data_IF_812848305850
#
_entry.id   IF_812848305850
#
_cell.length_a   1.000
_cell.length_b   1.000
_cell.length_c   1.000
_cell.angle_alpha   90.00
_cell.angle_beta   90.00
_cell.angle_gamma   90.00
#
_symmetry.space_group_name_H-M   'P 1'
#
loop_
_entity.id
_entity.type
_entity.pdbx_description
1 polymer ?
#
# COMPACT_ATOMS: atom_id res chain seq x y z
N UNK A 1 13.18 -26.01 7.78
CA UNK A 1 11.98 -25.50 7.90
C UNK A 1 11.82 -24.10 8.39
N UNK A 2 12.63 -22.95 8.64
CA UNK A 2 12.61 -21.40 9.08
C UNK A 2 12.55 -20.67 7.66
N UNK A 3 13.60 -20.97 7.05
CA UNK A 3 13.88 -20.90 5.80
C UNK A 3 12.50 -19.69 4.78
N UNK A 4 11.40 -21.11 4.80
CA UNK A 4 10.20 -20.27 3.63
C UNK A 4 9.87 -19.50 4.85
N UNK A 5 9.41 -20.02 5.90
CA UNK A 5 8.84 -18.43 6.33
C UNK A 5 9.32 -17.29 6.59
N UNK A 6 10.57 -17.35 6.26
CA UNK A 6 11.44 -15.94 6.38
C UNK A 6 10.69 -15.82 5.03
N UNK A 7 10.98 -16.29 4.06
CA UNK A 7 10.70 -15.92 2.50
C UNK A 7 9.37 -15.33 2.66
N UNK A 8 8.59 -16.09 2.99
CA UNK A 8 6.77 -15.87 2.93
C UNK A 8 6.54 -14.48 3.56
N UNK A 9 7.21 -13.83 4.47
CA UNK A 9 7.43 -12.83 5.41
C UNK A 9 7.88 -11.45 4.38
N UNK A 10 8.95 -12.02 4.18
CA UNK A 10 9.48 -10.66 2.99
C UNK A 10 8.72 -10.80 1.76
N UNK A 11 8.26 -12.00 0.95
CA UNK A 11 7.32 -11.46 0.31
C UNK A 11 5.75 -10.65 0.39
N UNK A 12 5.10 -11.03 1.08
CA UNK A 12 4.18 -10.27 1.86
C UNK A 12 4.09 -8.84 1.89
N UNK A 13 5.34 -8.37 2.62
CA UNK A 13 6.26 -7.18 2.62
C UNK A 13 6.45 -6.58 1.26
N UNK A 14 7.07 -7.09 0.47
CA UNK A 14 7.35 -6.81 -0.87
C UNK A 14 6.11 -6.35 -1.86
N UNK A 15 5.50 -7.17 -2.09
CA UNK A 15 3.31 -7.60 -2.48
C UNK A 15 2.94 -5.91 -1.83
N UNK A 16 2.73 -5.67 -0.91
CA UNK A 16 2.27 -5.05 -0.09
C UNK A 16 3.18 -3.32 -0.73
N UNK A 17 4.46 -3.17 -0.80
CA UNK A 17 4.90 -2.10 -1.09
C UNK A 17 4.79 -2.23 -2.90
N UNK A 18 4.47 -2.95 -3.48
CA UNK A 18 4.35 -3.13 -4.95
C UNK A 18 2.76 -2.51 -4.77
N UNK A 19 1.42 -2.93 -4.44
CA UNK A 19 -0.09 -2.76 -4.24
C UNK A 19 0.21 -0.88 -4.41
N UNK A 20 0.96 -0.64 -2.74
CA UNK A 20 0.68 0.45 -2.89
C UNK A 20 1.21 1.68 -3.59
N UNK A 21 2.30 1.00 -4.45
CA UNK A 21 3.03 2.07 -5.05
C UNK A 21 2.40 2.21 -6.69
N UNK A 22 1.73 1.41 -6.62
CA UNK A 22 0.78 1.34 -7.78
C UNK A 22 -0.66 2.32 -7.52
N UNK A 23 -1.25 2.13 -6.20
CA UNK A 23 -2.08 2.85 -5.72
C UNK A 23 -1.86 3.91 -5.96
N UNK A 24 -0.78 4.33 -5.80
CA UNK A 24 -0.49 5.92 -5.58
C UNK A 24 -0.32 6.53 -6.77
N UNK A 25 0.38 5.60 -7.87
CA UNK A 25 0.89 6.20 -9.07
C UNK A 25 -0.79 6.42 -9.78
N UNK A 26 -1.98 5.26 -9.52
CA UNK A 26 -3.28 5.37 -10.49
C UNK A 26 -3.88 7.04 -9.74
N UNK A 27 -3.75 7.19 -8.61
CA UNK A 27 -4.31 8.50 -8.43
C UNK A 27 -3.50 9.58 -8.63
N UNK A 28 -1.94 9.63 -8.60
CA UNK A 28 -1.56 10.43 -9.54
C UNK A 28 -2.38 10.91 -10.92
N UNK A 29 -2.37 9.51 -11.53
CA UNK A 29 -2.64 9.58 -13.04
C UNK A 29 -4.22 9.97 -13.06
N UNK A 30 -4.91 9.34 -12.23
CA UNK A 30 -6.67 10.64 -11.91
C UNK A 30 -6.34 11.84 -11.93
N UNK A 31 -5.59 12.21 -10.95
CA UNK A 31 -5.26 13.86 -10.49
C UNK A 31 -4.72 14.61 -11.58
N UNK A 32 -3.93 13.77 -12.64
CA UNK A 32 -3.02 14.53 -14.04
C UNK A 32 -4.38 14.45 -14.70
N UNK A 33 -5.17 13.55 -15.16
CA UNK A 33 -6.04 13.73 -16.28
C UNK A 33 -7.65 13.79 -15.82
N UNK A 34 -7.50 14.81 -14.65
CA UNK A 34 -8.94 15.33 -13.69
C UNK A 34 -9.22 16.33 -14.31
N UNK A 35 -10.61 16.75 -15.36
CA UNK A 35 -10.50 18.52 -15.86
C UNK A 35 -11.41 19.37 -14.46
N UNK A 36 -12.05 18.19 -13.65
CA UNK A 36 -12.84 18.77 -12.44
C UNK A 36 -12.11 18.64 -11.03
N UNK A 37 -12.73 19.28 -9.98
CA UNK A 37 -12.05 19.98 -8.59
C UNK A 37 -12.07 18.32 -8.17
N UNK A 38 -13.48 17.43 -8.22
CA UNK A 38 -13.77 16.83 -7.57
C UNK A 38 -13.45 15.62 -7.59
N UNK A 39 -12.69 15.04 -9.14
CA UNK A 39 -11.86 14.00 -9.45
C UNK A 39 -10.44 14.24 -9.13
N UNK A 40 -10.12 15.18 -9.18
CA UNK A 40 -8.73 15.59 -8.03
C UNK A 40 -8.68 14.89 -7.17
N UNK A 41 -10.19 15.41 -5.84
CA UNK A 41 -9.88 15.15 -4.76
C UNK A 41 -10.13 13.52 -5.08
N UNK A 42 -10.58 12.97 -5.70
CA UNK A 42 -10.61 11.39 -5.35
C UNK A 42 -9.06 10.44 -5.49
N UNK A 43 -8.35 11.28 -6.73
CA UNK A 43 -7.09 11.00 -6.95
C UNK A 43 -6.02 10.91 -5.99
N UNK A 44 -6.46 12.30 -4.77
CA UNK A 44 -5.99 12.33 -3.73
C UNK A 44 -5.95 11.72 -2.63
N UNK A 45 -6.96 10.91 -2.47
CA UNK A 45 -7.80 10.36 -1.23
C UNK A 45 -7.39 8.86 -1.89
N UNK A 46 -7.36 8.46 -3.09
CA UNK A 46 -6.57 7.16 -3.13
C UNK A 46 -5.20 7.08 -3.00
N UNK A 47 -4.48 7.95 -3.55
CA UNK A 47 -3.08 8.54 -2.91
C UNK A 47 -2.45 8.06 -1.14
N UNK A 48 -3.43 8.80 -0.36
CA UNK A 48 -3.14 8.76 1.12
C UNK A 48 -3.97 7.59 1.18
N UNK A 49 -4.61 7.24 0.81
CA UNK A 49 -4.96 5.39 1.20
C UNK A 49 -4.32 4.22 1.01
N UNK A 50 -3.59 4.78 -0.07
CA UNK A 50 -2.69 3.85 -0.65
C UNK A 50 -1.60 4.32 0.50
N UNK A 51 -1.14 5.20 0.41
CA UNK A 51 0.26 5.43 1.22
C UNK A 51 -0.16 4.85 3.15
N UNK A 52 -1.40 5.00 3.61
CA UNK A 52 -1.98 4.96 4.52
C UNK A 52 -1.47 3.15 4.80
N UNK A 53 -2.14 2.13 3.66
CA UNK A 53 -2.16 0.80 3.94
C UNK A 53 -0.71 0.35 3.69
N UNK A 54 0.25 1.08 3.25
CA UNK A 54 1.62 1.08 3.21
C UNK A 54 2.35 0.89 4.39
N UNK A 55 1.66 1.66 5.63
CA UNK A 55 2.57 1.94 6.57
C UNK A 55 1.88 1.19 7.49
N UNK A 56 0.27 0.48 7.67
CA UNK A 56 -0.56 -0.19 8.59
C UNK A 56 -0.38 -1.66 7.79
N UNK A 57 -0.63 -1.91 7.26
CA UNK A 57 -0.61 -3.46 6.82
C UNK A 57 0.82 -3.69 7.02
N UNK A 58 2.31 -3.62 6.99
CA UNK A 58 3.06 -4.15 7.57
C UNK A 58 3.49 -4.04 9.13
N UNK A 59 2.96 -2.71 9.66
CA UNK A 59 2.89 -2.78 10.95
C UNK A 59 1.90 -3.43 11.82
N UNK A 60 0.76 -3.73 11.37
CA UNK A 60 0.09 -4.62 11.51
C UNK A 60 0.16 -5.95 11.42
N UNK A 61 0.77 -6.72 10.49
CA UNK A 61 2.00 -8.26 10.20
C UNK A 61 2.84 -8.50 11.25
N UNK A 62 4.02 -7.42 11.57
CA UNK A 62 4.83 -7.65 12.28
C UNK A 62 4.28 -7.61 13.75
N UNK A 63 3.03 -7.35 14.32
CA UNK A 63 2.91 -7.21 15.46
C UNK A 63 1.96 -8.18 15.42
N UNK A 64 1.47 -8.94 14.64
CA UNK A 64 0.89 -10.37 14.67
C UNK A 64 1.82 -11.29 14.94
N UNK A 65 2.85 -10.91 13.99
CA UNK A 65 3.97 -11.98 13.96
C UNK A 65 5.03 -11.73 15.84
N UNK A 66 5.05 -10.79 16.27
CA UNK A 66 4.90 -11.07 17.72
C UNK A 66 4.42 -11.48 18.70
N UNK A 67 3.25 -10.87 18.66
CA UNK A 67 2.04 -11.96 19.07
C UNK A 67 2.27 -13.00 19.17
N UNK A 68 2.29 -13.77 18.30
CA UNK A 68 2.43 -15.36 18.53
C UNK A 68 4.22 -15.97 18.66
#
# INVERSE_FOLDING_TARGET
>A
MTDTLARNRWLMLVAIRIVTAMGAVFGVIVLARAPGTGMRVLGVAIVLSALYAMAVVPRGLIAKWRSR
#
